data_IF_103664381186
#
_entry.id   IF_103664381186
#
_cell.length_a   1.000
_cell.length_b   1.000
_cell.length_c   1.000
_cell.angle_alpha   90.00
_cell.angle_beta   90.00
_cell.angle_gamma   90.00
#
_symmetry.space_group_name_H-M   'P 1'
#
loop_
_entity.id
_entity.type
_entity.pdbx_description
1 polymer ?
#
# COMPACT_ATOMS: atom_id res chain seq x y z
N UNK A 1 -17.39 4.19 1.61
CA UNK A 1 -16.87 3.43 1.68
C UNK A 1 -17.40 2.47 2.68
N UNK A 2 -17.79 1.54 2.04
CA UNK A 2 -18.76 0.62 3.46
C UNK A 2 -18.03 0.33 4.63
N UNK A 3 -18.95 0.22 5.63
CA UNK A 3 -18.02 -0.02 7.45
C UNK A 3 -18.35 -1.25 7.55
N UNK A 4 -19.37 -1.98 7.23
CA UNK A 4 -19.14 -3.66 7.11
C UNK A 4 -19.85 -4.02 5.93
N UNK A 5 -19.65 -5.31 5.95
CA UNK A 5 -20.32 -6.46 4.85
C UNK A 5 -20.64 -7.22 5.95
N UNK A 6 -22.21 -8.09 4.91
CA UNK A 6 -22.74 -8.88 5.25
C UNK A 6 -22.10 -10.05 4.24
N UNK A 7 -21.74 -11.62 4.92
CA UNK A 7 -20.86 -12.60 4.72
C UNK A 7 -21.82 -14.08 4.94
N UNK A 8 -21.87 -14.96 4.13
CA UNK A 8 -22.79 -16.10 4.53
C UNK A 8 -21.62 -17.12 4.27
N UNK A 9 -21.44 -18.00 5.50
CA UNK A 9 -20.72 -19.20 5.60
C UNK A 9 -21.17 -19.93 6.46
N UNK A 10 -21.27 -21.53 5.58
CA UNK A 10 -21.68 -22.27 6.20
C UNK A 10 -23.36 -22.42 6.79
N UNK A 11 -23.74 -21.63 5.71
CA UNK A 11 -25.20 -21.29 6.15
C UNK A 11 -25.62 -20.02 6.79
N UNK A 12 -24.99 -19.58 7.80
CA UNK A 12 -25.18 -18.98 8.77
C UNK A 12 -24.52 -17.37 7.92
N UNK A 13 -25.01 -15.97 8.42
CA UNK A 13 -24.30 -14.98 8.06
C UNK A 13 -24.20 -14.27 8.90
N UNK A 14 -22.57 -14.15 8.88
CA UNK A 14 -21.74 -12.95 9.79
C UNK A 14 -21.85 -11.42 9.05
N UNK A 15 -21.67 -10.43 9.77
CA UNK A 15 -21.61 -9.00 10.33
C UNK A 15 -19.95 -8.89 10.40
N UNK A 16 -19.19 -8.33 9.58
CA UNK A 16 -17.73 -7.73 9.45
C UNK A 16 -17.89 -6.76 9.25
N UNK A 17 -17.05 -6.13 10.28
CA UNK A 17 -16.75 -3.92 10.24
C UNK A 17 -15.99 -4.25 9.39
N UNK A 18 -15.23 -3.13 9.17
CA UNK A 18 -13.94 -2.92 8.62
C UNK A 18 -13.46 -2.80 9.79
N UNK A 19 -11.87 -3.37 10.08
CA UNK A 19 -11.01 -3.64 10.26
C UNK A 19 -10.54 -2.35 11.42
N UNK A 20 -9.85 -1.90 12.41
CA UNK A 20 -9.33 -0.92 12.77
C UNK A 20 -7.93 -1.36 12.67
N UNK A 21 -6.77 -0.54 12.73
CA UNK A 21 -5.48 -0.50 12.72
C UNK A 21 -4.86 -2.09 13.20
N UNK A 22 -5.15 -2.31 14.34
CA UNK A 22 -4.37 -3.56 15.02
C UNK A 22 -5.19 -4.81 14.56
N UNK A 23 -6.41 -5.10 14.07
CA UNK A 23 -7.18 -6.02 13.30
C UNK A 23 -6.21 -5.85 12.15
N UNK A 24 -6.23 -5.31 10.94
CA UNK A 24 -5.98 -4.53 10.01
C UNK A 24 -4.48 -5.22 9.93
N UNK A 25 -3.65 -4.61 10.71
CA UNK A 25 -2.04 -5.54 11.09
C UNK A 25 -2.01 -6.57 11.34
N UNK A 26 -3.22 -7.26 11.62
CA UNK A 26 -3.26 -9.03 12.32
C UNK A 26 -3.64 -9.40 11.00
N UNK A 27 -4.25 -9.21 10.12
CA UNK A 27 -5.39 -9.76 9.04
C UNK A 27 -4.10 -9.58 8.04
N UNK A 28 -3.01 -8.45 8.15
CA UNK A 28 -2.20 -8.31 6.89
C UNK A 28 -0.89 -9.15 6.69
N UNK A 29 -0.36 -9.39 8.02
CA UNK A 29 0.44 -10.62 9.09
C UNK A 29 -0.29 -12.16 8.18
N UNK A 30 -1.32 -12.02 8.39
CA UNK A 30 -1.52 -13.73 7.88
C UNK A 30 -2.06 -13.51 6.58
N UNK A 31 -2.08 -12.39 6.25
CA UNK A 31 -2.40 -12.71 4.35
C UNK A 31 -1.04 -12.68 3.21
N UNK A 32 0.11 -12.32 4.80
CA UNK A 32 1.55 -12.54 3.85
C UNK A 32 1.85 -14.03 4.66
N UNK A 33 1.43 -14.57 5.68
CA UNK A 33 1.57 -16.07 5.60
C UNK A 33 0.85 -17.18 4.90
N UNK A 34 -0.46 -16.84 4.07
CA UNK A 34 -0.86 -17.25 3.09
C UNK A 34 -0.21 -17.24 1.48
N UNK A 35 0.25 -16.00 1.31
CA UNK A 35 0.90 -15.81 0.23
C UNK A 35 2.43 -16.73 0.08
N UNK A 36 3.08 -16.50 1.25
CA UNK A 36 4.50 -17.42 1.52
C UNK A 36 3.98 -19.01 1.68
N UNK A 37 3.05 -19.10 2.24
CA UNK A 37 2.73 -20.92 1.81
C UNK A 37 2.19 -21.28 -0.06
N UNK A 38 1.94 -20.14 -0.34
CA UNK A 38 1.52 -20.51 -2.01
C UNK A 38 2.35 -20.56 -2.77
N UNK A 39 3.09 -19.46 -2.52
CA UNK A 39 4.44 -19.96 -3.04
C UNK A 39 5.35 -21.35 -2.88
N UNK A 40 5.22 -21.66 -1.63
CA UNK A 40 5.99 -23.13 -1.31
C UNK A 40 4.83 -24.24 -2.22
N UNK A 41 3.77 -24.13 -2.36
CA UNK A 41 2.39 -25.09 -2.66
C UNK A 41 2.34 -25.56 -1.53
N UNK A 42 1.91 -25.25 -0.35
CA UNK A 42 1.75 -26.03 1.22
C UNK A 42 0.30 -25.70 0.94
N UNK A 43 -0.09 -26.48 0.55
CA UNK A 43 -2.16 -26.38 0.81
C UNK A 43 -1.94 -26.64 2.22
N UNK A 44 -1.01 -27.24 3.58
CA UNK A 44 -1.95 -27.49 4.97
C UNK A 44 -1.75 -26.20 5.31
N UNK A 45 -0.23 -25.68 4.84
CA UNK A 45 -0.31 -23.72 5.57
C UNK A 45 -1.22 -23.11 4.89
N UNK A 46 -1.20 -22.74 4.22
CA UNK A 46 -2.85 -22.21 3.19
C UNK A 46 -3.64 -22.47 3.62
N UNK A 47 -4.25 -23.44 4.05
CA UNK A 47 -6.10 -23.51 4.30
C UNK A 47 -6.35 -23.02 6.05
N UNK A 48 -4.46 -23.37 6.57
CA UNK A 48 -4.43 -22.83 8.44
C UNK A 48 -4.29 -21.18 8.17
N UNK A 49 -3.82 -20.46 7.45
CA UNK A 49 -3.72 -19.25 7.26
C UNK A 49 -4.89 -18.69 6.71
N UNK A 50 -5.64 -18.97 5.83
CA UNK A 50 -6.94 -18.81 5.40
C UNK A 50 -7.70 -18.81 6.69
N UNK A 51 -8.32 -19.88 7.46
CA UNK A 51 -9.00 -19.86 8.78
C UNK A 51 -8.72 -19.00 9.51
N UNK A 52 -6.94 -18.82 9.98
CA UNK A 52 -6.79 -17.73 10.90
C UNK A 52 -7.34 -16.57 10.21
N UNK A 53 -7.21 -16.21 9.35
CA UNK A 53 -7.43 -14.99 8.45
C UNK A 53 -9.00 -14.95 8.28
N UNK A 54 -9.65 -15.60 8.27
CA UNK A 54 -10.99 -15.43 8.50
C UNK A 54 -11.57 -15.19 9.62
N UNK A 55 -10.89 -16.27 10.64
CA UNK A 55 -11.27 -15.63 12.35
C UNK A 55 -11.02 -15.10 12.47
N UNK A 56 -9.75 -14.19 12.25
CA UNK A 56 -9.41 -13.10 12.93
C UNK A 56 -10.33 -11.33 12.74
N UNK A 57 -10.95 -11.86 11.46
CA UNK A 57 -12.03 -10.65 10.54
C UNK A 57 -13.23 -10.62 11.20
N UNK A 58 -13.76 -11.60 11.89
CA UNK A 58 -15.25 -12.42 12.13
C UNK A 58 -15.23 -12.11 13.55
N UNK A 59 -15.93 -10.95 14.18
CA UNK A 59 -16.18 -10.58 15.57
C UNK A 59 -16.71 -11.65 16.59
N UNK A 60 -16.35 -12.42 17.52
CA UNK A 60 -16.28 -13.36 18.20
C UNK A 60 -15.77 -14.57 17.92
N UNK A 61 -14.90 -14.80 16.73
CA UNK A 61 -14.15 -15.68 16.06
C UNK A 61 -15.12 -16.60 15.30
N UNK A 62 -14.40 -17.73 14.21
CA UNK A 62 -15.13 -18.58 14.38
C UNK A 62 -15.11 -20.03 14.26
N UNK A 63 -16.14 -20.77 14.71
CA UNK A 63 -15.88 -22.21 14.98
C UNK A 63 -15.02 -22.78 13.55
N UNK A 64 -14.07 -23.74 13.92
CA UNK A 64 -13.30 -24.71 13.23
C UNK A 64 -14.44 -25.69 12.48
N UNK A 65 -15.21 -25.68 13.10
CA UNK A 65 -15.96 -27.09 12.68
C UNK A 65 -16.92 -26.28 11.39
N UNK A 66 -17.41 -24.94 11.32
CA UNK A 66 -18.26 -24.46 10.47
C UNK A 66 -17.18 -24.40 8.93
N UNK A 67 -15.90 -23.93 9.14
CA UNK A 67 -14.92 -24.19 8.01
C UNK A 67 -14.99 -25.21 7.58
N UNK A 68 -14.64 -26.31 7.99
CA UNK A 68 -14.56 -27.35 7.72
C UNK A 68 -15.49 -27.96 7.22
N UNK A 69 -16.74 -27.74 6.94
CA UNK A 69 -17.75 -28.51 6.62
C UNK A 69 -18.13 -27.50 5.29
N UNK A 70 -17.67 -25.89 5.21
CA UNK A 70 -18.39 -25.29 4.21
C UNK A 70 -17.40 -25.53 2.74
N UNK A 71 -18.01 -25.56 2.26
CA UNK A 71 -17.63 -25.40 0.55
C UNK A 71 -16.18 -24.36 0.06
N UNK A 72 -15.21 -24.84 -0.57
CA UNK A 72 -14.09 -24.12 -0.63
C UNK A 72 -14.81 -22.46 -1.00
N UNK A 73 -15.20 -23.09 -2.44
CA UNK A 73 -15.84 -21.52 -2.99
C UNK A 73 -16.40 -20.14 -2.07
N UNK A 74 -17.15 -20.69 -1.13
CA UNK A 74 -17.60 -19.72 -0.27
C UNK A 74 -16.37 -19.21 0.78
N UNK A 75 -15.75 -19.96 1.47
CA UNK A 75 -14.72 -19.33 2.06
C UNK A 75 -13.59 -18.63 1.36
N UNK A 76 -13.45 -18.88 -0.30
CA UNK A 76 -12.79 -18.03 -1.08
C UNK A 76 -13.47 -16.50 -1.12
N UNK A 77 -14.75 -16.63 -1.35
CA UNK A 77 -15.69 -15.36 -1.18
C UNK A 77 -15.42 -14.52 -0.10
N UNK A 78 -15.68 -15.23 1.14
CA UNK A 78 -15.87 -14.59 2.62
C UNK A 78 -14.43 -14.14 2.12
N UNK A 79 -12.82 -14.48 2.27
CA UNK A 79 -11.79 -14.44 1.83
C UNK A 79 -11.93 -12.68 1.18
N UNK A 80 -12.00 -13.15 0.11
CA UNK A 80 -12.38 -11.98 -0.82
C UNK A 80 -13.14 -10.41 -0.60
N UNK A 81 -14.48 -10.80 -0.07
CA UNK A 81 -15.00 -9.61 0.57
C UNK A 81 -14.06 -8.76 1.42
N UNK A 82 -13.78 -9.46 2.24
CA UNK A 82 -13.42 -9.25 3.41
C UNK A 82 -11.67 -8.72 3.09
N UNK A 83 -11.19 -8.95 2.20
CA UNK A 83 -9.83 -8.28 1.45
C UNK A 83 -10.21 -6.96 1.04
N UNK A 84 -11.36 -7.24 -0.03
CA UNK A 84 -11.73 -5.87 -0.58
C UNK A 84 -12.33 -4.58 0.10
N UNK A 85 -12.67 -5.42 1.11
CA UNK A 85 -13.32 -4.41 2.71
C UNK A 85 -12.05 -3.49 3.27
N UNK A 86 -11.26 -4.22 3.64
CA UNK A 86 -10.02 -3.88 4.31
C UNK A 86 -8.79 -2.82 2.85
N UNK A 87 -9.35 -3.20 2.19
CA UNK A 87 -8.34 -2.42 0.91
C UNK A 87 -8.49 -1.15 1.46
N UNK A 88 -6.90 -0.35 1.32
CA UNK A 88 -6.76 1.02 2.31
C UNK A 88 -7.05 1.98 0.65
N UNK A 89 -8.51 2.71 0.93
CA UNK A 89 -8.28 3.81 -0.30
C UNK A 89 -7.36 4.85 -0.30
N UNK A 90 -7.13 5.88 -0.75
CA UNK A 90 -6.45 6.69 -0.28
C UNK A 90 -5.12 6.95 -1.26
N UNK A 91 -4.69 7.97 -2.08
CA UNK A 91 -3.37 7.85 -2.75
C UNK A 91 -2.19 8.23 -1.64
N UNK A 92 -1.75 7.16 -0.78
CA UNK A 92 -0.53 7.49 0.45
C UNK A 92 0.86 7.23 -0.61
N UNK A 93 1.74 8.22 -0.87
CA UNK A 93 3.00 7.99 -1.15
C UNK A 93 3.04 6.66 -0.80
N UNK A 94 3.22 6.91 0.71
CA UNK A 94 4.38 6.01 1.47
C UNK A 94 4.31 4.25 1.10
N UNK A 95 2.99 4.05 0.66
CA UNK A 95 2.77 2.70 0.08
C UNK A 95 2.82 2.56 -1.38
N UNK A 96 2.75 3.74 -2.34
CA UNK A 96 2.57 3.25 -3.82
C UNK A 96 4.36 2.85 -4.38
N UNK A 97 5.23 3.40 -3.44
CA UNK A 97 6.78 3.56 -3.93
C UNK A 97 7.77 3.03 -2.89
N UNK A 98 6.95 1.89 -2.11
CA UNK A 98 7.55 1.32 -0.78
C UNK A 98 8.32 -0.27 -1.39
N UNK A 99 8.27 -0.51 -2.45
CA UNK A 99 8.82 -1.76 -3.57
C UNK A 99 10.16 -1.29 -2.83
N UNK A 100 11.09 -2.00 -1.98
CA UNK A 100 12.69 -2.35 -1.42
C UNK A 100 13.06 -3.75 -1.76
N UNK A 101 13.75 -3.44 -3.17
CA UNK A 101 14.78 -4.67 -3.70
C UNK A 101 15.59 -5.35 -2.34
N UNK A 102 15.16 -4.79 -1.20
CA UNK A 102 16.20 -5.53 -0.56
C UNK A 102 15.75 -6.62 0.27
N UNK A 103 17.31 -7.41 0.28
CA UNK A 103 16.99 -8.81 0.73
C UNK A 103 16.21 -8.58 2.26
N UNK A 104 15.25 -10.21 2.26
CA UNK A 104 15.00 -9.78 3.56
C UNK A 104 16.00 -10.06 4.66
N UNK A 105 15.77 -9.47 5.45
CA UNK A 105 16.90 -8.66 6.72
C UNK A 105 16.67 -10.27 8.26
N UNK A 106 17.87 -10.81 7.98
CA UNK A 106 17.45 -12.35 8.96
C UNK A 106 16.73 -11.58 10.21
N UNK A 107 16.96 -10.28 11.11
CA UNK A 107 15.89 -10.10 12.44
C UNK A 107 14.53 -9.63 12.01
N UNK A 108 14.21 -9.94 10.21
CA UNK A 108 12.68 -9.50 10.08
C UNK A 108 11.14 -10.37 10.30
N UNK A 109 11.16 -10.76 11.76
CA UNK A 109 9.83 -11.16 12.11
C UNK A 109 8.54 -10.81 11.71
N UNK A 110 7.50 -11.43 11.50
CA UNK A 110 6.23 -11.04 11.38
C UNK A 110 5.53 -9.88 11.74
N UNK A 111 5.46 -9.99 13.16
CA UNK A 111 4.83 -8.93 13.82
C UNK A 111 5.66 -8.02 13.64
N UNK A 112 6.81 -7.31 13.45
CA UNK A 112 7.75 -6.34 13.32
C UNK A 112 6.95 -4.77 12.62
N UNK A 113 6.51 -5.51 11.48
CA UNK A 113 5.47 -4.39 11.12
C UNK A 113 4.49 -3.63 11.97
N UNK A 114 3.63 -4.69 12.85
CA UNK A 114 2.39 -3.72 13.25
C UNK A 114 3.35 -3.64 14.76
N UNK A 115 4.80 -3.60 15.04
CA UNK A 115 5.40 -3.10 16.47
C UNK A 115 6.12 -1.82 16.24
N UNK A 116 6.51 -1.62 14.69
CA UNK A 116 7.50 -0.73 14.16
C UNK A 116 5.56 0.59 13.94
N UNK A 117 4.76 0.19 13.51
CA UNK A 117 3.61 1.59 13.68
C UNK A 117 2.95 1.79 14.91
N UNK A 118 3.00 0.73 15.60
CA UNK A 118 2.74 1.03 17.28
C UNK A 118 4.15 1.91 18.06
N UNK A 119 5.04 1.29 17.65
CA UNK A 119 6.20 2.48 18.69
C UNK A 119 6.16 3.66 17.70
N UNK A 120 6.04 3.82 16.36
CA UNK A 120 6.57 5.30 15.70
C UNK A 120 5.18 6.37 16.16
N UNK A 121 4.10 5.76 16.27
CA UNK A 121 2.75 6.65 16.99
C UNK A 121 2.87 6.91 18.49
N UNK A 122 2.79 5.69 19.50
CA UNK A 122 3.40 6.04 20.53
C UNK A 122 4.35 6.80 20.83
N UNK A 123 5.45 7.00 19.90
CA UNK A 123 6.76 8.20 20.04
C UNK A 123 6.29 9.41 20.15
N UNK A 124 5.75 9.25 18.84
CA UNK A 124 5.45 10.84 18.26
C UNK A 124 4.15 11.47 19.12
N UNK A 125 3.15 10.85 19.36
CA UNK A 125 1.80 11.28 20.00
C UNK A 125 1.56 10.62 21.61
N UNK A 126 2.56 10.37 22.29
CA UNK A 126 2.44 9.35 23.50
C UNK A 126 0.94 9.19 24.04
N UNK A 127 0.27 8.14 22.97
CA UNK A 127 -0.72 7.67 22.45
C UNK A 127 -0.56 5.89 23.12
N UNK A 128 -1.80 5.26 23.86
CA UNK A 128 -1.65 4.53 24.79
C UNK A 128 -1.98 2.90 23.18
N UNK A 129 -1.30 1.69 23.32
CA UNK A 129 -1.45 0.93 22.03
C UNK A 129 -2.96 0.58 22.12
N UNK A 130 -3.35 0.80 22.93
CA UNK A 130 -5.63 0.78 22.52
C UNK A 130 -5.73 1.64 21.69
N UNK A 131 -5.20 3.05 21.93
CA UNK A 131 -5.85 4.08 21.35
C UNK A 131 -5.27 3.79 19.94
N UNK A 132 -4.18 3.75 19.80
CA UNK A 132 -3.25 2.91 18.51
C UNK A 132 -3.79 2.64 17.82
N UNK A 133 -4.82 0.90 17.69
CA UNK A 133 -5.06 -0.35 17.39
C UNK A 133 -6.29 0.21 17.30
N UNK A 134 -6.84 1.44 17.67
CA UNK A 134 -8.22 1.69 17.18
C UNK A 134 -8.68 2.33 15.95
N UNK A 135 -7.52 3.29 15.84
CA UNK A 135 -7.39 4.39 14.71
C UNK A 135 -7.35 3.39 13.24
N UNK A 136 -8.89 4.74 12.27
CA UNK A 136 -8.53 4.29 10.99
C UNK A 136 -7.24 4.20 10.11
N UNK A 137 -6.70 2.79 9.22
CA UNK A 137 -5.86 1.99 8.78
C UNK A 137 -5.51 3.22 8.75
N UNK A 138 -6.50 4.33 7.12
CA UNK A 138 -5.95 5.52 6.61
C UNK A 138 -5.41 6.58 7.54
N UNK A 139 -6.04 6.99 8.54
CA UNK A 139 -5.70 7.61 9.61
C UNK A 139 -4.26 7.59 9.92
N UNK A 140 -3.64 6.30 10.78
CA UNK A 140 -2.44 5.51 11.07
C UNK A 140 -1.74 5.99 10.00
N UNK A 141 -2.02 5.40 8.57
CA UNK A 141 -0.82 6.02 7.67
C UNK A 141 -0.52 7.31 7.65
N UNK A 142 -1.42 8.12 7.35
CA UNK A 142 -0.97 9.52 6.99
C UNK A 142 -0.47 10.21 8.28
N UNK A 143 -0.89 9.67 9.78
CA UNK A 143 0.60 10.25 10.80
C UNK A 143 1.83 9.70 10.63
N UNK A 144 1.65 8.41 10.06
CA UNK A 144 3.20 7.65 9.62
C UNK A 144 4.15 8.86 8.80
N UNK A 145 3.35 8.77 7.76
CA UNK A 145 3.88 9.30 6.50
C UNK A 145 4.44 11.34 7.17
N UNK A 146 3.47 12.09 7.60
CA UNK A 146 3.78 13.14 8.87
C UNK A 146 5.41 12.97 9.33
N UNK A 147 4.80 11.89 10.27
CA UNK A 147 6.13 11.72 11.13
C UNK A 147 7.62 11.48 10.35
N UNK A 148 7.17 10.50 9.25
CA UNK A 148 8.59 10.05 8.48
C UNK A 148 9.12 11.52 7.61
N UNK A 149 8.32 12.38 7.08
CA UNK A 149 8.27 13.80 6.53
C UNK A 149 8.64 14.30 7.51
N UNK A 150 8.72 14.58 8.56
CA UNK A 150 9.13 15.51 9.65
C UNK A 150 10.77 15.24 9.82
N UNK A 151 11.02 14.02 10.18
CA UNK A 151 12.42 13.64 11.09
C UNK A 151 13.08 13.83 9.67
N UNK A 152 12.80 13.01 8.52
CA UNK A 152 13.79 13.23 6.82
C UNK A 152 13.99 14.86 6.80
N UNK A 153 13.24 15.67 7.40
CA UNK A 153 13.49 17.49 7.21
C UNK A 153 14.74 17.77 8.42
N UNK A 154 14.53 17.13 9.44
CA UNK A 154 15.14 17.47 10.08
C UNK A 154 16.53 16.77 10.09
N UNK A 155 16.37 15.41 9.84
CA UNK A 155 17.50 15.11 9.41
C UNK A 155 18.73 15.44 8.22
N UNK A 156 17.75 16.35 6.93
CA UNK A 156 18.45 16.93 6.00
C UNK A 156 18.87 18.89 6.62
N UNK A 157 17.94 19.04 7.90
CA UNK A 157 18.68 20.37 8.24
C UNK A 157 20.19 19.64 8.85
N UNK A 158 19.39 18.58 9.82
CA UNK A 158 21.19 18.64 10.71
C UNK A 158 21.90 18.26 9.73
N UNK A 159 22.31 17.46 8.28
CA UNK A 159 23.29 16.94 7.57
C UNK A 159 23.52 18.49 7.21
N UNK A 160 23.05 18.97 6.83
CA UNK A 160 23.03 20.64 5.96
C UNK A 160 24.03 21.31 7.03
N UNK A 161 24.11 20.88 8.36
CA UNK A 161 25.27 21.95 9.46
C UNK A 161 26.61 21.15 9.34
N UNK A 162 26.52 19.95 8.81
CA UNK A 162 27.62 18.81 9.13
C UNK A 162 28.79 18.71 7.79
N UNK A 163 30.17 18.79 8.18
CA UNK A 163 31.17 18.90 7.26
C UNK A 163 30.97 17.73 6.09
N UNK A 164 30.39 16.77 6.70
CA UNK A 164 30.09 15.68 5.69
C UNK A 164 29.32 16.25 4.67
N UNK A 165 28.01 16.96 4.67
CA UNK A 165 27.00 17.66 3.65
C UNK A 165 28.44 18.60 2.43
N UNK A 166 29.39 18.79 2.57
CA UNK A 166 30.32 19.55 2.06
C UNK A 166 31.94 19.11 1.54
N UNK A 167 31.61 17.55 1.03
CA UNK A 167 32.98 17.31 0.50
C UNK A 167 33.57 18.01 -0.10
N UNK A 168 35.07 18.12 0.32
CA UNK A 168 36.17 19.33 -0.80
C UNK A 168 36.48 18.70 -2.31
N UNK A 169 36.16 19.08 -3.23
CA UNK A 169 37.01 18.86 -3.92
C UNK A 169 37.79 18.99 -4.56
N UNK A 170 39.48 18.46 -4.37
CA UNK A 170 40.60 18.86 -4.54
C UNK A 170 41.01 19.74 -6.33
N UNK A 171 40.51 19.18 -6.91
CA UNK A 171 40.60 19.45 -8.48
C UNK A 171 39.57 20.88 -9.16
N UNK A 172 38.62 20.78 -8.29
CA UNK A 172 38.07 22.61 -8.44
C UNK A 172 38.62 23.44 -7.21
N UNK A 173 39.10 22.59 -6.03
CA UNK A 173 39.38 23.04 -4.96
C UNK A 173 37.84 24.25 -4.08
N UNK A 174 37.02 23.47 -4.53
CA UNK A 174 35.79 23.90 -4.27
C UNK A 174 34.67 23.15 -3.47
N UNK A 175 33.78 23.08 -2.43
CA UNK A 175 32.76 22.20 -1.80
C UNK A 175 31.58 22.90 -2.37
N UNK A 176 31.01 21.46 -2.84
CA UNK A 176 29.56 21.34 -3.06
C UNK A 176 29.16 20.74 -2.32
N UNK A 177 27.31 21.37 -1.93
CA UNK A 177 26.68 20.76 -1.10
C UNK A 177 25.83 19.37 -1.50
N UNK A 178 26.29 18.46 -0.78
CA UNK A 178 25.54 16.82 -1.36
C UNK A 178 24.53 16.59 -0.39
N UNK A 179 23.10 16.74 -1.03
CA UNK A 179 22.06 16.97 0.01
C UNK A 179 22.26 15.05 0.57
N UNK A 180 21.12 15.23 1.74
CA UNK A 180 21.08 13.24 2.15
C UNK A 180 19.84 13.06 1.12
N UNK A 181 20.27 11.53 0.82
CA UNK A 181 19.35 10.88 -0.35
C UNK A 181 17.86 10.89 0.83
N UNK A 182 16.85 11.26 -0.23
CA UNK A 182 15.21 11.32 0.41
C UNK A 182 14.84 9.47 0.13
N UNK A 183 14.06 9.40 0.94
CA UNK A 183 12.75 8.13 1.06
C UNK A 183 13.00 8.14 -0.63
N UNK A 184 12.41 7.26 -1.15
CA UNK A 184 11.62 7.21 -3.29
C UNK A 184 10.44 7.85 -2.96
N UNK A 185 9.52 7.67 -1.81
CA UNK A 185 8.08 8.25 -1.47
C UNK A 185 8.14 9.93 -1.27
N UNK A 186 9.61 10.52 -1.19
CA UNK A 186 9.42 11.72 -0.86
C UNK A 186 10.41 12.29 -2.07
N UNK A 187 10.85 11.76 -3.34
CA UNK A 187 11.54 12.15 -4.46
C UNK A 187 9.80 12.79 -5.26
N UNK A 188 10.69 13.85 -5.67
CA UNK A 188 9.70 14.51 -6.58
C UNK A 188 10.00 13.96 -8.13
N UNK A 189 9.74 12.85 -8.41
CA UNK A 189 9.82 12.33 -9.62
C UNK A 189 9.19 13.28 -11.03
N UNK A 190 10.33 13.72 -11.69
CA UNK A 190 9.61 14.29 -13.10
C UNK A 190 8.89 12.83 -13.76
N UNK A 191 7.84 13.17 -13.65
CA UNK A 191 6.77 12.63 -14.75
C UNK A 191 7.56 12.31 -15.72
N UNK A 192 8.10 11.36 -16.29
CA UNK A 192 8.76 11.54 -17.93
C UNK A 192 7.52 11.37 -18.32
N UNK A 193 7.20 12.59 -19.22
CA UNK A 193 5.82 12.86 -19.89
C UNK A 193 6.08 11.73 -21.37
N UNK A 194 5.60 10.60 -20.52
CA UNK A 194 5.43 9.68 -21.94
C UNK A 194 4.87 10.09 -23.49
N UNK A 195 5.74 10.86 -24.27
CA UNK A 195 5.67 11.75 -25.21
C UNK A 195 5.19 9.98 -26.26
N UNK A 196 3.51 10.23 -25.91
CA UNK A 196 3.02 8.81 -26.39
C UNK A 196 2.92 9.73 -28.07
N UNK A 197 4.25 9.45 -28.57
CA UNK A 197 3.71 9.22 -30.48
C UNK A 197 2.87 8.61 -31.03
N UNK A 198 1.59 9.53 -31.01
CA UNK A 198 0.39 8.64 -31.64
C UNK A 198 0.80 8.41 -33.15
N UNK A 199 0.72 7.63 -33.33
CA UNK A 199 0.93 6.72 -34.70
C UNK A 199 -0.09 7.24 -36.02
N UNK A 200 0.31 8.36 -36.59
CA UNK A 200 -0.47 8.95 -37.04
C UNK A 200 -2.15 8.63 -38.03
N UNK A 201 -1.46 7.32 -38.19
CA UNK A 201 -2.45 6.10 -38.93
C UNK A 201 -3.40 6.32 -38.08
N UNK A 202 -3.33 6.11 -36.50
CA UNK A 202 -4.60 5.81 -35.55
C UNK A 202 -5.34 6.63 -35.40
N UNK A 203 -5.01 8.37 -35.61
CA UNK A 203 -5.73 9.28 -35.91
C UNK A 203 -7.12 9.23 -36.51
N UNK A 204 -8.15 9.59 -35.89
CA UNK A 204 -9.26 9.56 -36.84
C UNK A 204 -9.28 11.01 -38.18
N UNK A 205 -9.33 9.83 -39.35
CA UNK A 205 -9.48 11.02 -40.17
C UNK A 205 -11.11 11.27 -40.20
N UNK A 206 -11.08 12.92 -39.72
CA UNK A 206 -12.27 13.04 -39.49
C UNK A 206 -12.91 14.13 -41.65
N UNK A 207 -13.78 13.44 -41.96
CA UNK A 207 -14.19 14.31 -43.03
C UNK A 207 -14.72 15.66 -41.98
N UNK A 208 -14.30 16.29 -42.87
CA UNK A 208 -14.98 18.38 -42.44
C UNK A 208 -15.92 18.23 -43.29
N UNK A 209 -17.57 18.39 -42.82
CA UNK A 209 -18.60 18.46 -43.38
C UNK A 209 -18.57 20.24 -43.34
N UNK A 210 -18.45 21.22 -44.12
CA UNK A 210 -18.62 22.28 -44.44
C UNK A 210 -20.53 22.79 -44.09
N UNK A 211 -20.68 24.19 -43.90
CA UNK A 211 -21.80 24.33 -44.21
C UNK A 211 -22.36 24.65 -45.41
N UNK A 212 -21.78 24.64 -46.13
CA UNK A 212 -22.14 24.93 -47.54
C UNK A 212 -22.37 23.38 -48.50
N UNK A 213 -22.48 22.10 -47.66
CA UNK A 213 -22.70 20.77 -48.60
C UNK A 213 -21.05 20.30 -48.43
N UNK A 214 -20.63 20.88 -48.65
CA UNK A 214 -19.02 20.50 -49.35
C UNK A 214 -18.28 19.34 -48.08
N UNK A 215 -17.40 18.46 -48.73
CA UNK A 215 -16.53 17.79 -47.77
C UNK A 215 -15.01 17.77 -48.14
N UNK A 216 -14.52 18.26 -47.11
CA UNK A 216 -13.09 18.42 -47.72
C UNK A 216 -12.36 17.48 -46.52
N UNK A 217 -11.38 16.01 -47.14
CA UNK A 217 -10.39 15.58 -46.41
C UNK A 217 -9.44 16.08 -45.47
N UNK A 218 -9.02 16.32 -44.52
CA UNK A 218 -7.70 17.11 -43.67
C UNK A 218 -6.96 16.08 -44.38
N UNK A 219 -6.16 16.40 -44.83
CA UNK A 219 -4.47 16.02 -45.40
C UNK A 219 -3.66 16.88 -44.50
N UNK A 220 -3.23 15.63 -43.11
CA UNK A 220 -2.25 16.74 -42.48
C UNK A 220 -0.74 16.65 -43.30
N UNK A 221 -1.01 18.10 -43.68
CA UNK A 221 0.70 18.56 -44.24
C UNK A 221 1.57 18.25 -43.73
N UNK A 222 2.75 17.36 -44.31
CA UNK A 222 3.86 16.49 -43.46
C UNK A 222 4.81 17.94 -43.10
#
# INVERSE_FOLDING_TARGET
MDLEISVNLGGAEYIVPRARLGTYLTLATLQAELMDGADREDSGAMANSLFRYISAAIPNGLDRGVIAQSPWYEILNVFISIATLNLIDGEFAILKWAKSDQLPVPWNHPERLRISWIHILANAYNWSKVDIENLWTEEAIGFIQEIEADEQTQKEFMHSLSSVSYPYNEGTKSSKYAPLVRPLWMVKREVEEVETTLDRRLLPIGVIHHADGSESEYEAVD
#
